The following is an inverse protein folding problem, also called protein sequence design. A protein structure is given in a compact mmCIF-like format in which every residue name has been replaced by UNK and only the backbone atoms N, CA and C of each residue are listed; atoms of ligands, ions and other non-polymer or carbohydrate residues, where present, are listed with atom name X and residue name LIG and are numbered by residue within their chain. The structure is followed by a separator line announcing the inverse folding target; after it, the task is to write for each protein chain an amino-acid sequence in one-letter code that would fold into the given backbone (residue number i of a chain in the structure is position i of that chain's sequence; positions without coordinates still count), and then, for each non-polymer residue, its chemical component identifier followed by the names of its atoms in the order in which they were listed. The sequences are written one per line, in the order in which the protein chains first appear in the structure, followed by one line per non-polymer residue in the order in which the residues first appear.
data_IF_808443148680
#
_entry.id   IF_808443148680
#
_cell.length_a   1.000
_cell.length_b   1.000
_cell.length_c   1.000
_cell.angle_alpha   90.00
_cell.angle_beta   90.00
_cell.angle_gamma   90.00
#
_symmetry.space_group_name_H-M   'P 1'
#
loop_
_entity.id
_entity.type
_entity.pdbx_description
1 polymer ?
#
# COMPACT_ATOMS: atom_id res chain seq x y z
N UNK A 1 26.10 0.63 7.26
CA UNK A 1 25.58 -0.74 6.76
C UNK A 1 24.81 0.37 6.15
N UNK A 2 25.61 0.35 4.66
CA UNK A 2 24.42 1.33 3.39
C UNK A 2 23.51 0.11 2.71
N UNK A 3 22.30 0.67 2.82
CA UNK A 3 21.00 0.14 2.80
C UNK A 3 20.79 -0.05 1.46
N UNK A 4 21.52 -0.44 0.61
CA UNK A 4 21.21 -0.47 -1.03
C UNK A 4 21.01 -1.37 -1.27
N UNK A 5 20.68 -2.33 -0.89
CA UNK A 5 20.13 -3.84 -0.97
C UNK A 5 19.11 -4.32 -1.31
N UNK A 6 17.85 -3.19 -1.06
CA UNK A 6 16.26 -3.18 -1.03
C UNK A 6 16.14 -2.98 -2.51
N UNK A 7 15.90 -3.54 -3.31
CA UNK A 7 15.14 -2.78 -4.77
C UNK A 7 13.60 -2.97 -4.43
N UNK A 8 12.73 -1.77 -4.14
CA UNK A 8 11.60 -1.43 -4.30
C UNK A 8 11.19 -0.35 -5.36
N UNK A 9 10.57 -1.54 -6.29
CA UNK A 9 10.46 -0.89 -7.52
C UNK A 9 9.39 0.47 -7.26
N UNK A 10 8.76 0.49 -6.25
CA UNK A 10 7.35 1.56 -5.80
C UNK A 10 8.36 2.77 -4.77
N UNK A 11 9.36 2.70 -5.06
CA UNK A 11 10.23 3.70 -4.54
C UNK A 11 10.51 4.44 -5.20
N UNK A 12 10.70 5.55 -5.72
CA UNK A 12 11.45 6.90 -6.72
C UNK A 12 12.69 7.46 -5.89
N UNK A 13 13.75 7.43 -6.11
CA UNK A 13 15.02 8.35 -5.29
C UNK A 13 15.17 9.38 -6.46
N UNK A 14 15.15 10.56 -6.04
CA UNK A 14 15.08 11.70 -6.59
C UNK A 14 16.17 12.40 -6.16
N UNK A 15 17.11 13.21 -6.63
CA UNK A 15 18.17 14.03 -6.01
C UNK A 15 17.86 14.85 -4.98
N UNK A 16 16.63 14.76 -4.30
CA UNK A 16 16.33 15.74 -3.08
C UNK A 16 15.31 14.98 -2.58
N UNK A 17 14.40 14.18 -3.06
CA UNK A 17 13.49 13.40 -2.50
C UNK A 17 12.91 11.69 -2.45
N UNK A 18 12.93 11.06 -1.29
CA UNK A 18 12.48 9.83 -1.91
C UNK A 18 10.99 9.82 -2.02
N UNK A 19 10.43 9.44 -3.39
CA UNK A 19 8.62 9.20 -3.78
C UNK A 19 8.55 8.07 -3.39
N UNK A 20 7.76 7.64 -2.06
CA UNK A 20 7.02 6.83 -1.54
C UNK A 20 5.68 6.62 -2.26
N UNK A 21 4.99 7.11 -3.22
CA UNK A 21 3.31 7.57 -3.67
C UNK A 21 2.83 6.27 -4.20
N UNK A 22 4.05 5.02 -5.31
CA UNK A 22 3.28 4.11 -5.86
C UNK A 22 3.56 3.16 -4.32
N UNK A 23 4.65 3.16 -3.52
CA UNK A 23 4.45 2.05 -2.45
C UNK A 23 3.41 1.95 -1.40
N UNK A 24 3.04 3.24 -1.36
CA UNK A 24 1.64 3.54 -0.51
C UNK A 24 0.93 3.13 -1.43
N UNK A 25 0.23 3.29 -2.48
CA UNK A 25 -0.90 2.76 -3.41
C UNK A 25 -0.39 1.10 -3.23
N UNK A 26 0.31 0.83 -3.67
CA UNK A 26 0.71 -0.95 -3.30
C UNK A 26 0.46 -1.49 -1.71
N UNK A 27 0.87 -0.86 -1.07
CA UNK A 27 0.35 -1.05 0.37
C UNK A 27 -0.91 -1.31 0.87
N UNK A 28 -1.73 -0.43 0.53
CA UNK A 28 -3.20 0.54 0.37
C UNK A 28 -4.19 -0.79 -0.27
N UNK A 29 -3.94 -0.83 -1.33
CA UNK A 29 -5.03 -1.70 -2.42
C UNK A 29 -4.15 -3.82 -1.86
N UNK A 30 -3.15 -3.58 -0.95
CA UNK A 30 -2.44 -4.73 -0.76
C UNK A 30 -3.01 -4.97 0.67
N UNK A 31 -3.05 -4.16 1.45
CA UNK A 31 -4.26 -4.42 2.31
C UNK A 31 -5.91 -4.67 2.16
N UNK A 32 -6.70 -3.94 1.26
CA UNK A 32 -7.50 -4.23 0.40
C UNK A 32 -8.30 -5.81 0.37
N UNK A 33 -6.91 -6.10 -0.26
CA UNK A 33 -6.76 -7.94 -0.75
C UNK A 33 -6.52 -8.35 0.25
N UNK A 34 -5.96 -8.29 1.19
CA UNK A 34 -5.29 -9.21 2.35
C UNK A 34 -6.68 -9.41 3.70
N UNK A 35 -7.30 -8.35 3.64
CA UNK A 35 -8.75 -8.59 4.76
C UNK A 35 -9.26 -8.93 3.70
N UNK A 36 -9.85 -8.36 2.66
CA UNK A 36 -11.07 -9.11 1.66
C UNK A 36 -10.75 -10.74 1.63
N UNK A 37 -9.53 -10.99 1.09
CA UNK A 37 -9.62 -12.64 0.77
C UNK A 37 -10.21 -12.93 2.73
N UNK A 38 -9.05 -12.66 3.76
CA UNK A 38 -9.81 -12.76 4.70
C UNK A 38 -11.32 -13.39 5.46
N UNK A 39 -12.32 -12.09 5.49
CA UNK A 39 -13.29 -11.96 5.38
C UNK A 39 -14.23 -13.22 4.26
N UNK A 40 -13.36 -13.18 3.39
CA UNK A 40 -14.11 -14.36 2.21
C UNK A 40 -13.80 -16.00 2.77
N UNK A 41 -12.34 -15.89 2.94
CA UNK A 41 -11.96 -16.90 3.67
C UNK A 41 -12.60 -18.01 5.12
N UNK A 42 -13.25 -17.16 5.83
CA UNK A 42 -13.93 -17.02 6.82
C UNK A 42 -15.48 -17.85 6.42
N UNK A 43 -15.93 -16.95 4.73
CA UNK A 43 -16.75 -17.99 4.80
C UNK A 43 -16.89 -19.01 3.52
N UNK A 44 -15.67 -19.91 3.60
CA UNK A 44 -15.40 -20.64 3.00
C UNK A 44 -14.66 -20.99 1.24
N UNK A 45 -14.22 -19.03 0.89
CA UNK A 45 -13.32 -19.11 -0.28
C UNK A 45 -11.76 -19.98 0.25
N UNK A 46 -11.34 -20.09 -1.07
CA UNK A 46 -12.00 -20.25 -2.33
C UNK A 46 -12.46 -22.24 -2.79
N UNK A 47 -12.62 -22.71 -1.61
CA UNK A 47 -12.93 -23.60 -1.60
C UNK A 47 -14.52 -24.30 -2.53
N UNK A 48 -15.28 -23.26 -1.61
CA UNK A 48 -16.54 -22.85 -1.82
C UNK A 48 -17.07 -21.67 -3.23
N UNK A 49 -17.82 -21.58 -3.89
CA UNK A 49 -18.03 -21.01 -4.77
C UNK A 49 -19.28 -19.82 -4.07
N UNK A 50 -18.54 -18.34 -4.03
CA UNK A 50 -19.60 -17.55 -3.25
C UNK A 50 -20.01 -16.96 -4.43
N UNK A 51 -21.02 -15.81 -3.97
CA UNK A 51 -21.99 -15.12 -5.48
C UNK A 51 -20.91 -14.25 -5.44
N UNK A 52 -21.09 -13.69 -6.47
CA UNK A 52 -20.12 -12.60 -7.18
C UNK A 52 -20.14 -11.07 -5.87
N UNK A 53 -21.68 -10.67 -6.36
CA UNK A 53 -22.32 -9.50 -5.40
C UNK A 53 -21.74 -10.05 -4.12
N UNK A 54 -21.83 -10.87 -3.70
CA UNK A 54 -21.25 -11.36 -2.21
C UNK A 54 -19.74 -11.00 -1.88
N UNK A 55 -18.85 -11.60 -2.82
CA UNK A 55 -17.42 -11.09 -2.90
C UNK A 55 -16.91 -9.53 -3.01
N UNK A 56 -18.01 -9.09 -4.12
CA UNK A 56 -18.13 -7.21 -3.99
C UNK A 56 -18.44 -6.57 -2.91
N UNK A 57 -19.22 -6.88 -2.42
CA UNK A 57 -20.00 -6.47 -0.92
C UNK A 57 -18.59 -6.60 0.02
N UNK A 58 -18.12 -7.53 0.29
CA UNK A 58 -16.97 -7.66 1.11
C UNK A 58 -15.73 -6.82 1.15
N UNK A 59 -15.62 -6.93 -0.10
CA UNK A 59 -14.18 -6.13 -0.97
C UNK A 59 -14.61 -4.48 -0.87
N UNK A 60 -16.12 -4.07 -1.48
CA UNK A 60 -16.28 -2.84 -1.01
C UNK A 60 -16.29 -2.23 0.62
N UNK A 61 -16.77 -2.90 1.48
CA UNK A 61 -16.69 -2.90 3.27
C UNK A 61 -15.27 -2.83 3.49
N UNK A 62 -14.21 -3.67 3.24
CA UNK A 62 -12.91 -3.59 3.30
C UNK A 62 -12.14 -2.15 2.85
N UNK A 63 -12.72 -1.99 1.65
CA UNK A 63 -11.77 -0.93 0.53
C UNK A 63 -12.66 0.44 2.06
N UNK A 64 -13.75 0.60 2.19
CA UNK A 64 -14.26 1.58 3.34
C UNK A 64 -13.77 1.07 4.73
N UNK A 65 -13.61 0.39 5.06
CA UNK A 65 -12.75 0.11 6.42
C UNK A 65 -11.37 0.56 6.55
N UNK A 66 -10.53 0.04 5.05
CA UNK A 66 -9.15 0.69 4.89
C UNK A 66 -9.11 2.52 5.01
N UNK A 67 -9.98 2.66 3.44
CA UNK A 67 -9.62 3.89 3.88
C UNK A 67 -9.94 5.15 5.03
N UNK A 68 -10.56 4.51 5.68
CA UNK A 68 -10.97 4.83 7.21
C UNK A 68 -9.68 4.84 8.23
N UNK A 69 -8.88 3.63 8.53
CA UNK A 69 -7.63 3.67 8.78
C UNK A 69 -6.53 4.41 8.38
N UNK A 70 -6.26 4.61 7.12
CA UNK A 70 -5.24 5.29 6.54
C UNK A 70 -5.62 6.86 7.05
N UNK A 71 -7.18 7.42 6.39
CA UNK A 71 -7.72 8.67 6.76
C UNK A 71 -7.37 9.09 8.45
N UNK A 72 -7.21 8.46 9.65
CA UNK A 72 -7.20 8.83 10.80
C UNK A 72 -5.56 8.59 10.55
N UNK A 73 -4.93 7.16 10.09
CA UNK A 73 -3.34 7.92 10.15
C UNK A 73 -2.93 8.84 9.89
N UNK A 74 -2.97 9.52 8.50
CA UNK A 74 -2.75 10.63 7.50
C UNK A 74 -2.94 11.73 9.09
N UNK A 75 -3.75 11.86 9.65
CA UNK A 75 -4.52 12.56 10.78
C UNK A 75 -3.57 13.48 11.78
N UNK A 76 -3.07 11.75 12.15
CA UNK A 76 -2.40 11.47 13.57
C UNK A 76 -0.64 11.76 12.86
N UNK A 77 -0.18 11.49 11.34
CA UNK A 77 0.95 11.60 10.81
C UNK A 77 1.16 13.24 11.00
N UNK A 78 0.12 13.81 10.26
CA UNK A 78 0.05 15.74 9.98
C UNK A 78 0.15 16.42 11.62
N UNK A 79 -0.50 15.76 12.84
CA UNK A 79 0.00 16.40 14.18
C UNK A 79 1.44 16.00 14.26
N UNK A 80 1.87 14.57 14.25
CA UNK A 80 3.05 14.53 14.66
C UNK A 80 4.03 15.54 13.36
N UNK A 81 4.01 15.61 12.64
CA UNK A 81 4.91 16.66 11.46
C UNK A 81 4.71 18.38 12.53
N UNK A 82 3.73 18.32 12.81
CA UNK A 82 3.79 19.68 13.17
C UNK A 82 3.78 19.91 14.83
N UNK A 83 4.09 19.15 15.54
CA UNK A 83 4.41 19.08 16.83
C UNK A 83 5.91 18.58 16.69
N UNK A 84 6.82 18.40 15.30
CA UNK A 84 8.25 18.43 15.62
C UNK A 84 8.87 19.49 14.82
N UNK A 85 7.92 19.82 13.95
CA UNK A 85 8.11 21.24 13.62
C UNK A 85 8.23 22.73 14.60
N UNK A 86 7.44 22.40 15.53
CA UNK A 86 7.00 23.40 16.74
C UNK A 86 8.39 23.23 18.05
N UNK A 87 8.54 21.57 18.15
CA UNK A 87 9.74 21.19 18.55
C UNK A 87 11.33 22.10 18.13
N UNK A 88 11.16 21.96 16.40
CA UNK A 88 12.06 22.34 16.26
C UNK A 88 12.78 24.15 16.38
N UNK A 89 11.88 24.72 16.31
CA UNK A 89 12.00 26.03 16.41
C UNK A 89 12.10 26.18 17.99
N UNK A 90 11.22 26.01 18.96
CA UNK A 90 11.26 26.38 20.15
C UNK A 90 13.08 25.83 21.07
N UNK A 91 13.66 24.55 20.22
CA UNK A 91 15.23 24.11 20.57
C UNK A 91 16.02 24.50 19.94
N UNK A 92 16.02 25.70 18.26
CA UNK A 92 16.60 26.34 17.82
C UNK A 92 17.83 27.01 18.75
N UNK A 93 17.56 28.09 19.64
CA UNK A 93 18.38 28.29 20.15
C UNK A 93 19.26 27.84 21.19
N UNK A 94 18.82 26.54 21.79
CA UNK A 94 19.41 25.92 23.18
C UNK A 94 21.07 24.98 22.07
N UNK A 95 20.42 24.52 20.85
CA UNK A 95 21.29 23.76 19.93
C UNK A 95 21.38 24.49 18.63
N UNK A 96 22.30 25.54 19.24
CA UNK A 96 22.66 26.71 17.96
C UNK A 96 24.04 26.35 17.49
N UNK A 97 25.21 25.26 18.55
CA UNK A 97 25.97 24.84 18.04
C UNK A 97 26.05 23.93 16.54
N UNK A 98 25.00 23.31 16.19
CA UNK A 98 25.23 22.02 15.67
C UNK A 98 23.78 22.58 14.27
N UNK A 99 24.24 23.20 13.50
CA UNK A 99 23.56 23.50 12.41
C UNK A 99 23.27 22.25 11.06
N UNK A 100 24.50 21.82 10.97
CA UNK A 100 24.36 20.16 10.22
C UNK A 100 23.68 19.42 10.76
N UNK A 101 23.26 19.40 11.69
CA UNK A 101 22.16 18.55 12.39
C UNK A 101 20.56 18.82 11.96
N UNK A 102 20.40 20.27 12.30
CA UNK A 102 19.08 20.91 12.02
C UNK A 102 19.20 20.63 10.15
N UNK A 103 20.10 21.05 9.75
CA UNK A 103 19.92 20.65 8.53
C UNK A 103 19.55 19.04 7.54
N UNK A 104 19.79 18.10 9.00
CA UNK A 104 19.20 17.13 8.50
C UNK A 104 18.45 16.65 8.61
N UNK A 105 17.63 17.33 10.12
CA UNK A 105 16.09 17.62 10.18
C UNK A 105 15.11 18.33 9.20
N UNK A 106 15.59 19.53 9.24
CA UNK A 106 14.54 20.05 7.98
C UNK A 106 14.58 18.84 6.42
N UNK A 107 15.72 18.66 5.98
CA UNK A 107 15.71 17.52 5.11
C UNK A 107 15.15 16.42 5.26
N UNK A 108 14.82 16.07 6.43
CA UNK A 108 14.06 14.63 6.90
C UNK A 108 12.02 15.46 7.07
N UNK A 109 12.09 16.28 7.46
CA UNK A 109 10.23 17.02 7.55
C UNK A 109 9.91 17.35 6.09
N UNK A 110 10.64 17.51 5.40
CA UNK A 110 10.45 18.11 4.10
C UNK A 110 9.97 16.57 3.39
N UNK A 111 10.93 15.62 3.62
CA UNK A 111 10.54 14.38 2.75
C UNK A 111 9.39 13.65 3.65
N UNK A 112 9.12 14.11 4.76
CA UNK A 112 8.23 13.69 5.46
C UNK A 112 6.66 14.26 4.93
N UNK A 113 6.82 15.66 4.56
CA UNK A 113 5.90 16.86 3.58
C UNK A 113 5.49 15.98 2.37
N UNK A 114 6.28 15.93 1.71
CA UNK A 114 6.48 15.31 0.28
C UNK A 114 5.45 14.23 0.25
N UNK A 115 5.20 12.72 0.82
CA UNK A 115 4.72 11.47 1.43
C UNK A 115 3.80 11.69 2.47
N UNK A 116 3.66 12.32 3.00
CA UNK A 116 2.42 12.45 4.32
C UNK A 116 1.82 13.83 4.30
N UNK A 117 2.16 15.11 3.84
CA UNK A 117 1.53 16.58 3.39
C UNK A 117 0.65 16.19 3.33
N UNK A 118 -0.84 17.71 3.52
CA UNK A 118 -1.80 17.53 2.77
C UNK A 118 -1.88 16.94 1.23
N UNK A 119 -1.52 17.55 0.57
CA UNK A 119 -0.98 17.34 -0.75
C UNK A 119 -0.08 16.23 -1.05
N UNK A 120 0.11 15.34 -0.60
CA UNK A 120 0.87 13.77 -0.78
C UNK A 120 0.18 13.13 -1.81
N UNK A 121 0.93 12.36 -2.49
CA UNK A 121 0.56 11.95 -3.87
C UNK A 121 -0.12 10.83 -3.59
N UNK A 122 0.65 9.84 -2.82
CA UNK A 122 -0.09 8.42 -2.20
C UNK A 122 -1.50 8.58 -1.47
N UNK A 123 -1.45 9.55 -0.59
CA UNK A 123 -2.98 9.80 -0.22
C UNK A 123 -4.00 10.69 -0.79
N UNK A 124 -3.95 11.02 -2.01
CA UNK A 124 -4.71 11.89 -3.51
C UNK A 124 -4.76 10.53 -4.30
N UNK A 125 -3.89 9.46 -4.45
CA UNK A 125 -4.48 8.39 -5.08
C UNK A 125 -5.65 7.89 -4.90
N UNK A 126 -5.50 7.28 -3.10
CA UNK A 126 -6.33 6.19 -2.39
C UNK A 126 -7.72 7.08 -2.55
N UNK A 127 -7.84 8.11 -2.41
CA UNK A 127 -9.21 9.28 -2.40
C UNK A 127 -9.70 9.20 -3.48
N UNK A 128 -8.56 9.17 -4.82
CA UNK A 128 -9.22 9.46 -6.53
C UNK A 128 -10.40 8.43 -6.14
N UNK A 129 -11.62 9.14 -7.06
CA UNK A 129 -12.77 8.30 -6.76
C UNK A 129 -12.36 7.36 -8.20
N UNK A 130 -11.97 7.54 -9.71
CA UNK A 130 -11.71 6.81 -10.78
C UNK A 130 -10.63 5.71 -10.87
N UNK A 131 -9.51 6.25 -10.22
CA UNK A 131 -8.33 5.14 -9.48
C UNK A 131 -8.99 4.70 -8.71
N UNK A 132 -9.56 4.71 -7.55
CA UNK A 132 -10.38 3.53 -6.62
C UNK A 132 -10.80 2.59 -7.52
N UNK A 133 -11.91 3.07 -8.51
CA UNK A 133 -12.76 2.11 -8.89
C UNK A 133 -12.06 1.09 -9.78
N UNK A 134 -11.09 2.08 -10.89
CA UNK A 134 -10.18 0.81 -11.72
C UNK A 134 -9.03 0.08 -10.82
N UNK A 135 -8.86 0.13 -9.58
CA UNK A 135 -7.89 -0.71 -8.81
C UNK A 135 -9.08 -1.82 -8.31
N UNK A 136 -10.16 -1.53 -7.66
CA UNK A 136 -11.47 -2.30 -6.93
C UNK A 136 -12.00 -3.23 -8.02
N UNK A 137 -11.88 -3.17 -9.25
CA UNK A 137 -12.48 -3.48 -10.47
C UNK A 137 -11.69 -4.65 -10.62
N UNK A 138 -9.70 -4.69 -10.70
CA UNK A 138 -8.57 -5.49 -11.08
C UNK A 138 -9.22 -6.20 -9.67
N UNK A 139 -9.33 -5.97 -8.48
CA UNK A 139 -9.09 -6.94 -6.89
C UNK A 139 -10.51 -7.45 -7.32
N UNK A 140 -11.59 -7.49 -7.90
CA UNK A 140 -12.50 -8.32 -8.04
C UNK A 140 -12.53 -8.74 -8.89
N UNK A 141 -11.88 -8.76 -10.49
CA UNK A 141 -11.25 -9.46 -10.99
C UNK A 141 -10.75 -10.54 -11.09
N UNK A 142 -9.63 -10.35 -10.26
CA UNK A 142 -8.61 -11.51 -9.62
C UNK A 142 -9.04 -12.43 -8.60
N UNK A 143 -10.10 -11.87 -7.67
CA UNK A 143 -11.10 -12.72 -7.20
C UNK A 143 -11.72 -13.79 -7.45
N UNK A 144 -12.15 -13.33 -8.36
CA UNK A 144 -13.98 -13.73 -9.20
C UNK A 144 -12.55 -14.80 -10.00
N UNK A 145 -11.89 -14.30 -10.45
CA UNK A 145 -10.85 -15.44 -11.91
C UNK A 145 -10.44 -16.48 -11.37
N UNK A 146 -9.73 -16.39 -10.01
CA UNK A 146 -8.84 -17.23 -9.08
C UNK A 146 -9.02 -18.29 -9.36
N UNK A 147 -10.21 -19.08 -9.32
CA UNK A 147 -10.33 -20.90 -9.43
C UNK A 147 -10.34 -21.03 -11.34
N UNK A 148 -10.71 -19.89 -12.05
CA UNK A 148 -9.80 -20.44 -13.33
C UNK A 148 -8.50 -20.42 -13.53
N UNK A 149 -7.72 -19.40 -13.40
CA UNK A 149 -6.43 -18.97 -13.31
C UNK A 149 -5.98 -20.17 -13.13
N UNK A 150 -6.13 -20.52 -11.54
CA UNK A 150 -5.79 -21.92 -10.97
C UNK A 150 -5.74 -23.19 -11.77
N UNK A 151 -7.01 -23.22 -12.59
CA UNK A 151 -7.38 -24.70 -12.99
C UNK A 151 -6.05 -23.99 -14.40
N UNK A 152 -6.32 -23.71 -15.21
CA UNK A 152 -4.83 -23.07 -15.76
C UNK A 152 -3.92 -23.70 -15.61
N UNK A 153 -3.19 -22.49 -14.78
CA UNK A 153 -1.93 -23.14 -14.01
C UNK A 153 -1.55 -24.40 -14.12
N UNK A 154 -2.79 -25.11 -13.07
CA UNK A 154 -2.69 -27.11 -12.86
C UNK A 154 -2.53 -27.91 -14.58
N UNK A 155 -3.23 -26.98 -15.09
CA UNK A 155 -3.23 -27.96 -17.01
C UNK A 155 -1.76 -27.75 -16.87
N UNK A 156 -0.87 -26.23 -17.27
CA UNK A 156 0.12 -25.82 -17.86
C UNK A 156 1.05 -26.59 -17.09
N UNK A 157 0.91 -27.07 -15.29
CA UNK A 157 2.09 -27.40 -14.79
C UNK A 157 2.46 -28.57 -14.63
N UNK A 158 0.91 -29.62 -15.30
CA UNK A 158 0.81 -30.84 -15.63
C UNK A 158 1.72 -31.32 -16.93
N UNK A 159 1.43 -30.41 -17.90
CA UNK A 159 1.73 -30.77 -19.61
C UNK A 159 3.10 -30.51 -19.61
N UNK A 160 3.99 -29.41 -18.68
CA UNK A 160 5.28 -29.64 -18.27
C UNK A 160 6.26 -30.58 -17.79
N UNK A 161 5.35 -31.60 -16.95
CA UNK A 161 5.76 -32.93 -16.46
C UNK A 161 6.27 -33.92 -17.39
N UNK A 162 7.84 -34.18 -17.80
CA UNK A 162 7.81 -34.84 -19.28
C UNK A 162 7.81 -36.05 -17.76
N UNK A 163 7.31 -37.48 -18.62
CA UNK A 163 7.17 -38.68 -18.05
C UNK A 163 6.64 -39.36 -16.32
N UNK A 164 5.00 -39.58 -17.08
CA UNK A 164 4.38 -40.85 -16.48
C UNK A 164 4.03 -41.59 -17.93
N UNK A 165 4.58 -41.97 -18.85
CA UNK A 165 4.67 -42.99 -19.82
C UNK A 165 4.35 -44.38 -18.78
N UNK A 166 2.49 -44.66 -18.97
CA UNK A 166 1.72 -45.62 -18.75
C UNK A 166 2.85 -46.97 -19.13
N UNK A 167 3.07 -47.48 -18.26
CA UNK A 167 3.45 -49.04 -18.09
C UNK A 167 2.17 -49.92 -18.26
#
# INVERSE_FOLDING_TARGET
AIGAAEFRPGILKHARHVDLSNEFERQFFGDVMLFGIEKLTAKGYPLNALPHDFIEAALNETAAEMAHLYQDKHAQILKKLADVRQLRISAAHRFAGIPAAWARLDTFLDNMTHNFGPDAEGYRLIVDTKHRQRRHAQLLAAIINYRHDRSVWETALNESRPGTARA
#
